data_IF_293082761880
#
_entry.id   IF_293082761880
#
_cell.length_a   1.000
_cell.length_b   1.000
_cell.length_c   1.000
_cell.angle_alpha   90.00
_cell.angle_beta   90.00
_cell.angle_gamma   90.00
#
_symmetry.space_group_name_H-M   'P 1'
#
loop_
_entity.id
_entity.type
_entity.pdbx_description
1 polymer ?
#
# COMPACT_ATOMS: atom_id res chain seq x y z
N UNK A 1 4.11 0.01 -23.32
CA UNK A 1 3.40 1.17 -22.32
C UNK A 1 4.56 1.86 -21.78
N UNK A 2 5.26 3.26 -21.58
CA UNK A 2 5.95 3.64 -20.85
C UNK A 2 5.75 3.92 -19.01
N UNK A 3 6.03 4.12 -18.50
CA UNK A 3 6.22 4.78 -16.93
C UNK A 3 5.22 6.34 -17.02
N UNK A 4 5.91 7.30 -17.47
CA UNK A 4 4.77 8.44 -17.52
C UNK A 4 3.57 8.24 -18.36
N UNK A 5 3.17 7.58 -19.67
CA UNK A 5 2.15 7.47 -19.80
C UNK A 5 0.82 7.28 -18.88
N UNK A 6 0.87 6.12 -17.79
CA UNK A 6 0.42 6.38 -16.96
C UNK A 6 0.12 7.65 -15.68
N UNK A 7 0.96 8.44 -15.74
CA UNK A 7 0.29 9.64 -14.80
C UNK A 7 0.15 11.05 -15.84
N UNK A 8 0.32 10.56 -17.42
CA UNK A 8 -0.21 11.78 -18.21
C UNK A 8 -1.92 11.60 -18.10
N UNK A 9 -2.12 9.59 -18.33
CA UNK A 9 -3.22 9.49 -18.16
C UNK A 9 -4.28 9.32 -16.71
N UNK A 10 -3.42 9.35 -15.58
CA UNK A 10 -3.90 9.76 -14.43
C UNK A 10 -4.53 10.94 -14.57
N UNK A 11 -3.35 12.12 -14.83
CA UNK A 11 -3.92 13.65 -14.99
C UNK A 11 -4.96 14.20 -15.75
N UNK A 12 -4.65 13.47 -17.09
CA UNK A 12 -5.80 14.09 -18.02
C UNK A 12 -7.55 13.05 -17.35
N UNK A 13 -7.55 11.88 -16.29
CA UNK A 13 -8.61 11.82 -15.96
C UNK A 13 -9.03 12.59 -14.82
N UNK A 14 -8.10 12.78 -13.76
CA UNK A 14 -8.07 13.82 -12.94
C UNK A 14 -8.39 14.81 -12.76
N UNK A 15 -7.96 15.29 -13.75
CA UNK A 15 -8.24 17.30 -13.92
C UNK A 15 -9.69 17.34 -15.17
N UNK A 16 -10.80 16.53 -14.55
CA UNK A 16 -11.69 16.11 -15.86
C UNK A 16 -13.04 17.34 -15.57
N UNK A 17 -13.29 18.31 -16.11
CA UNK A 17 -14.52 19.09 -15.37
C UNK A 17 -16.00 18.74 -15.86
N UNK A 18 -15.94 18.22 -16.63
CA UNK A 18 -17.16 17.13 -17.03
C UNK A 18 -17.94 16.81 -16.09
N UNK A 19 -17.09 15.59 -15.01
CA UNK A 19 -17.42 14.66 -14.59
C UNK A 19 -16.80 14.96 -13.32
N UNK A 20 -17.65 14.73 -12.13
CA UNK A 20 -17.26 14.36 -10.71
C UNK A 20 -15.58 13.35 -10.79
N UNK A 21 -14.62 13.74 -10.54
CA UNK A 21 -13.30 13.29 -10.55
C UNK A 21 -13.02 12.38 -9.12
N UNK A 22 -14.21 12.82 -8.18
CA UNK A 22 -13.21 12.59 -6.26
C UNK A 22 -12.96 11.12 -6.10
N UNK A 23 -13.78 10.43 -6.84
CA UNK A 23 -13.78 8.86 -6.58
C UNK A 23 -12.88 8.01 -7.37
N UNK A 24 -12.39 8.42 -8.58
CA UNK A 24 -11.11 7.94 -9.36
C UNK A 24 -9.52 8.24 -8.61
N UNK A 25 -9.69 9.04 -7.39
CA UNK A 25 -8.36 9.38 -6.82
C UNK A 25 -7.41 8.14 -6.25
N UNK A 26 -8.47 7.58 -5.43
CA UNK A 26 -8.11 6.50 -4.59
C UNK A 26 -7.37 5.29 -5.35
N UNK A 27 -8.85 5.09 -6.43
CA UNK A 27 -7.29 3.94 -7.39
C UNK A 27 -6.65 4.25 -8.19
N UNK A 28 -6.90 5.65 -8.69
CA UNK A 28 -5.28 6.11 -9.54
C UNK A 28 -4.12 5.99 -8.79
N UNK A 29 -4.31 6.36 -7.39
CA UNK A 29 -3.14 6.89 -6.91
C UNK A 29 -2.56 5.38 -6.56
N UNK A 30 -3.35 3.94 -6.07
CA UNK A 30 -3.37 3.05 -6.22
C UNK A 30 -2.38 1.79 -7.14
N UNK A 31 -3.37 2.13 -8.37
CA UNK A 31 -2.55 1.96 -9.69
C UNK A 31 -1.23 2.46 -9.81
N UNK A 32 -1.23 3.65 -10.08
CA UNK A 32 0.30 4.48 -9.70
C UNK A 32 1.72 4.01 -9.20
N UNK A 33 0.92 3.41 -7.71
CA UNK A 33 1.95 3.38 -6.65
C UNK A 33 2.34 1.82 -7.15
N UNK A 34 1.17 0.61 -7.52
CA UNK A 34 1.62 -0.67 -8.20
C UNK A 34 2.76 -0.40 -9.19
N UNK A 35 2.28 0.65 -10.21
CA UNK A 35 3.17 0.63 -11.82
C UNK A 35 4.69 0.97 -11.31
N UNK A 36 4.75 1.48 -10.07
CA UNK A 36 6.26 2.27 -9.72
C UNK A 36 6.65 1.24 -8.51
N UNK A 37 5.96 -0.19 -7.94
CA UNK A 37 6.60 -1.67 -7.89
C UNK A 37 7.64 -2.20 -8.64
N UNK A 38 8.64 -2.41 -7.70
CA UNK A 38 9.87 -3.22 -8.37
C UNK A 38 9.37 -4.22 -9.41
N UNK A 39 9.68 -4.63 -10.17
CA UNK A 39 9.87 -5.85 -11.27
C UNK A 39 11.26 -6.35 -11.13
N UNK A 40 11.24 -7.70 -11.37
CA UNK A 40 13.02 -8.57 -11.80
C UNK A 40 13.20 -8.41 -12.94
N UNK A 41 12.72 -7.92 -14.14
CA UNK A 41 12.87 -7.39 -14.92
C UNK A 41 12.90 -6.09 -15.07
N UNK A 42 12.98 -4.94 -14.20
CA UNK A 42 13.90 -3.73 -14.08
C UNK A 42 15.26 -3.73 -14.25
N UNK A 43 15.78 -2.61 -15.33
CA UNK A 43 16.98 -2.45 -15.30
C UNK A 43 17.53 -1.72 -13.93
N UNK A 44 18.41 -1.43 -13.44
CA UNK A 44 19.09 -0.60 -12.22
C UNK A 44 18.67 0.86 -11.93
N UNK A 45 18.74 1.58 -13.31
CA UNK A 45 17.97 2.72 -13.74
C UNK A 45 16.71 2.77 -13.66
N UNK A 46 15.79 2.20 -13.98
CA UNK A 46 14.77 1.62 -14.02
C UNK A 46 14.26 1.66 -12.80
N UNK A 47 14.26 1.03 -11.84
CA UNK A 47 14.51 1.04 -10.62
C UNK A 47 14.77 1.93 -9.32
N UNK A 48 16.04 3.02 -10.05
CA UNK A 48 16.08 4.24 -9.19
C UNK A 48 15.10 4.91 -9.37
N UNK A 49 14.34 5.39 -10.80
CA UNK A 49 13.16 5.80 -11.02
C UNK A 49 12.59 6.09 -10.56
N UNK A 50 11.77 4.58 -10.69
CA UNK A 50 10.31 4.06 -9.84
C UNK A 50 10.49 4.95 -8.81
N UNK A 51 11.62 4.30 -7.53
CA UNK A 51 11.58 4.64 -6.22
C UNK A 51 11.55 6.08 -6.09
N UNK A 52 12.26 7.07 -6.57
CA UNK A 52 12.59 8.27 -6.49
C UNK A 52 10.63 8.67 -6.78
N UNK A 53 10.18 8.47 -7.90
CA UNK A 53 8.43 8.42 -8.45
C UNK A 53 7.46 8.18 -7.03
N UNK A 54 7.89 7.07 -6.63
CA UNK A 54 7.02 6.63 -5.43
C UNK A 54 7.24 7.06 -4.08
N UNK A 55 8.54 7.60 -4.03
CA UNK A 55 8.48 8.97 -2.97
C UNK A 55 7.87 10.38 -3.16
N UNK A 56 7.77 10.11 -4.73
CA UNK A 56 7.68 11.60 -5.11
C UNK A 56 5.80 11.51 -4.80
N UNK A 57 5.75 10.64 -5.48
CA UNK A 57 3.72 9.94 -5.38
C UNK A 57 3.29 10.33 -3.79
N UNK A 58 3.86 9.58 -3.14
CA UNK A 58 3.72 9.83 -1.45
C UNK A 58 4.04 10.76 -0.39
N UNK A 59 4.64 11.45 -1.00
CA UNK A 59 4.75 12.73 -0.85
C UNK A 59 4.09 14.08 -1.21
N UNK A 60 3.26 13.85 -2.27
CA UNK A 60 2.55 15.05 -3.03
C UNK A 60 0.94 14.58 -2.86
N UNK A 61 0.56 13.41 -2.52
CA UNK A 61 -0.69 12.91 -2.60
C UNK A 61 -1.17 12.69 -1.53
N UNK A 62 -1.94 13.63 -0.38
CA UNK A 62 -2.70 13.51 0.27
C UNK A 62 -4.02 13.15 0.08
N UNK A 63 -4.35 11.81 0.36
CA UNK A 63 -5.70 10.95 0.78
C UNK A 63 -6.26 11.54 2.00
N UNK A 64 -7.58 11.44 1.69
CA UNK A 64 -8.42 12.05 2.68
C UNK A 64 -9.90 11.42 3.06
N UNK A 65 -10.20 10.99 4.29
CA UNK A 65 -11.33 10.73 4.57
C UNK A 65 -12.73 10.49 2.89
N UNK A 66 -12.67 11.94 2.53
CA UNK A 66 -13.26 12.38 1.99
C UNK A 66 -12.99 11.37 0.21
N UNK A 67 -11.69 11.53 0.18
CA UNK A 67 -11.30 10.51 -1.25
C UNK A 67 -11.90 9.36 -1.04
N UNK A 68 -11.75 8.69 -0.32
CA UNK A 68 -12.36 7.55 0.18
C UNK A 68 -13.76 7.14 0.21
N UNK A 69 -14.30 7.93 0.87
CA UNK A 69 -15.75 8.29 0.91
C UNK A 69 -16.50 8.30 -0.59
N UNK A 70 -15.56 9.07 -1.61
CA UNK A 70 -16.16 9.22 -2.58
C UNK A 70 -15.94 8.11 -3.65
N UNK A 71 -14.74 7.55 -3.20
CA UNK A 71 -14.50 5.90 -4.15
C UNK A 71 -15.65 5.22 -3.50
N UNK A 72 -15.72 5.12 -2.10
CA UNK A 72 -16.79 4.03 -1.83
C UNK A 72 -18.32 4.10 -1.96
N UNK A 73 -18.79 5.20 -2.17
CA UNK A 73 -20.26 5.71 -3.09
C UNK A 73 -19.82 5.44 -4.38
N UNK A 74 -18.84 4.97 -5.08
CA UNK A 74 -19.13 4.71 -6.42
C UNK A 74 -19.37 3.09 -6.61
N UNK A 75 -20.60 2.96 -7.54
CA UNK A 75 -20.74 1.47 -7.35
C UNK A 75 -20.01 0.39 -7.89
N UNK A 76 -18.94 0.73 -8.70
CA UNK A 76 -17.98 -0.17 -8.55
C UNK A 76 -16.69 -0.40 -7.75
N UNK A 77 -16.78 0.80 -6.81
CA UNK A 77 -15.29 0.28 -5.86
C UNK A 77 -16.04 0.24 -4.55
N UNK A 78 -17.47 0.09 -3.96
CA UNK A 78 -18.33 0.01 -2.94
C UNK A 78 -17.07 -0.95 -1.75
N UNK A 79 -16.74 -2.19 -2.29
CA UNK A 79 -15.90 -2.80 -2.20
C UNK A 79 -14.64 -2.25 -1.07
N UNK A 80 -13.81 -1.60 -1.09
CA UNK A 80 -12.67 -1.14 -1.17
C UNK A 80 -11.71 -2.49 -0.82
N UNK A 81 -11.86 -2.96 -1.61
CA UNK A 81 -10.99 -4.33 -1.39
C UNK A 81 -9.56 -3.91 -1.14
N UNK A 82 -8.72 -2.77 -1.83
CA UNK A 82 -7.24 -2.62 -1.40
C UNK A 82 -7.04 -2.15 0.33
N UNK A 83 -8.63 -2.10 0.83
CA UNK A 83 -8.07 -1.65 2.28
C UNK A 83 -8.35 -2.22 3.18
N UNK A 84 -7.63 -2.88 4.50
CA UNK A 84 -7.65 -3.53 5.54
C UNK A 84 -9.75 -3.55 6.12
N UNK A 85 -9.85 -4.24 6.81
CA UNK A 85 -11.16 -4.57 7.14
C UNK A 85 -11.45 -3.18 8.05
N UNK A 86 -10.75 -2.58 8.86
CA UNK A 86 -10.49 -2.02 9.97
C UNK A 86 -10.62 -0.40 9.47
N UNK A 87 -9.90 -0.33 8.55
CA UNK A 87 -10.01 0.75 7.28
C UNK A 87 -11.44 1.17 6.63
N UNK A 88 -11.93 0.28 6.13
CA UNK A 88 -13.25 0.22 5.86
C UNK A 88 -14.73 0.50 6.45
N UNK A 89 -14.36 -0.18 7.98
CA UNK A 89 -14.72 0.38 9.05
C UNK A 89 -14.51 2.01 9.01
N UNK A 90 -13.41 2.32 9.21
CA UNK A 90 -13.50 3.25 9.17
C UNK A 90 -14.26 4.94 8.56
N UNK A 91 -13.91 4.17 7.07
CA UNK A 91 -14.42 4.79 6.05
C UNK A 91 -15.75 4.67 5.84
N UNK A 92 -16.78 3.77 6.37
CA UNK A 92 -17.99 3.26 6.50
C UNK A 92 -18.38 4.19 7.43
N UNK A 93 -17.78 4.64 8.94
CA UNK A 93 -18.22 5.58 9.50
C UNK A 93 -18.60 6.82 9.55
N UNK A 94 -17.39 7.63 9.05
CA UNK A 94 -17.00 8.33 8.14
C UNK A 94 -17.90 9.14 7.34
N UNK A 95 -18.84 8.20 5.99
CA UNK A 95 -19.37 8.28 5.22
C UNK A 95 -21.08 8.35 5.69
N UNK A 96 -21.29 7.70 6.65
CA UNK A 96 -22.24 7.83 7.45
C UNK A 96 -22.50 8.93 8.29
N UNK A 97 -21.52 10.05 8.77
CA UNK A 97 -21.27 11.20 9.35
C UNK A 97 -22.11 11.94 8.38
N UNK A 98 -21.20 11.79 6.75
CA UNK A 98 -21.45 12.66 6.29
C UNK A 98 -22.84 13.06 5.62
N UNK A 99 -23.27 11.66 5.60
CA UNK A 99 -24.86 11.90 4.87
C UNK A 99 -25.85 11.87 6.05
N UNK A 100 -25.37 11.62 8.21
CA UNK A 100 -26.80 12.79 8.47
C UNK A 100 -25.79 14.25 8.58
N UNK A 101 -24.73 14.65 7.91
CA UNK A 101 -24.12 16.15 8.61
C UNK A 101 -24.60 16.90 7.24
N UNK A 102 -25.17 15.95 5.96
CA UNK A 102 -25.58 17.00 4.58
C UNK A 102 -27.02 17.22 4.70
N UNK A 103 -27.82 16.34 5.97
CA UNK A 103 -29.11 16.82 6.31
C UNK A 103 -30.09 16.91 4.69
N UNK A 104 -29.67 15.54 4.11
CA UNK A 104 -30.50 16.04 2.46
C UNK A 104 -32.04 16.13 2.69
N UNK A 105 -32.25 17.07 2.54
CA UNK A 105 -34.22 17.37 2.86
C UNK A 105 -34.61 16.41 1.68
N UNK A 106 -35.47 15.19 2.32
CA UNK A 106 -36.06 14.40 1.56
C UNK A 106 -36.96 15.55 0.24
N UNK A 107 -36.32 15.65 -0.76
CA UNK A 107 -36.43 16.87 -2.02
C UNK A 107 -37.90 15.45 -2.95
N UNK A 108 -39.10 15.83 -2.65
CA UNK A 108 -39.94 15.28 -3.68
C UNK A 108 -39.66 15.38 -4.46
N UNK A 109 -39.30 14.12 -5.60
CA UNK A 109 -38.66 13.85 -7.01
C UNK A 109 -39.02 14.74 -7.72
N UNK A 110 -38.80 16.27 -8.26
CA UNK A 110 -38.22 16.88 -9.11
C UNK A 110 -37.37 16.83 -9.81
N UNK A 111 -37.91 15.91 -11.15
CA UNK A 111 -37.27 15.83 -12.65
C UNK A 111 -36.08 16.36 -12.78
N UNK A 112 -35.02 15.67 -12.08
CA UNK A 112 -33.81 15.87 -12.04
C UNK A 112 -33.54 15.84 -13.82
N UNK A 113 -33.47 16.85 -14.32
CA UNK A 113 -32.85 16.78 -15.98
C UNK A 113 -31.66 15.89 -16.12
N UNK A 114 -31.67 14.95 -16.55
CA UNK A 114 -30.09 14.28 -16.68
C UNK A 114 -29.04 15.10 -16.86
N UNK A 115 -27.86 15.27 -16.60
CA UNK A 115 -26.83 16.28 -16.93
C UNK A 115 -26.62 15.63 -18.34
N UNK A 116 -26.63 16.86 -18.97
CA UNK A 116 -26.24 16.33 -20.92
C UNK A 116 -25.47 15.56 -21.35
N UNK A 117 -25.40 14.07 -21.64
CA UNK A 117 -24.01 13.14 -21.81
C UNK A 117 -23.09 13.69 -22.80
N UNK A 118 -22.26 14.36 -22.06
CA UNK A 118 -21.02 14.60 -22.58
C UNK A 118 -20.66 13.95 -23.66
N UNK A 119 -19.95 13.98 -24.75
CA UNK A 119 -19.31 12.68 -25.72
C UNK A 119 -18.49 12.67 -25.40
N UNK A 120 -18.12 11.62 -24.63
CA UNK A 120 -16.47 11.05 -24.00
C UNK A 120 -16.40 10.25 -24.83
N UNK A 121 -14.81 9.89 -25.64
CA UNK A 121 -14.47 9.67 -26.52
C UNK A 121 -14.44 8.13 -26.02
N UNK A 122 -14.48 7.14 -26.57
CA UNK A 122 -14.91 5.96 -26.12
C UNK A 122 -13.75 5.55 -25.17
N UNK A 123 -12.50 5.82 -25.96
CA UNK A 123 -11.01 5.39 -25.32
C UNK A 123 -10.93 5.47 -23.75
N UNK A 124 -11.63 7.14 -23.41
CA UNK A 124 -11.12 7.55 -21.74
C UNK A 124 -11.95 6.56 -20.81
N UNK A 125 -13.44 6.36 -21.62
CA UNK A 125 -14.03 5.51 -20.67
C UNK A 125 -13.70 4.10 -20.52
N UNK A 126 -13.27 3.68 -21.60
CA UNK A 126 -12.56 2.19 -21.33
C UNK A 126 -11.44 2.21 -20.16
N UNK A 127 -10.57 3.31 -20.01
CA UNK A 127 -9.73 3.50 -19.40
C UNK A 127 -10.04 3.56 -18.41
N UNK A 128 -11.04 4.44 -17.97
CA UNK A 128 -11.85 4.68 -16.44
C UNK A 128 -12.23 3.54 -15.86
N UNK A 129 -13.02 2.66 -16.78
CA UNK A 129 -13.38 1.56 -16.04
C UNK A 129 -12.95 0.49 -15.65
N UNK A 130 -11.46 0.47 -16.53
CA UNK A 130 -10.71 -0.56 -16.10
C UNK A 130 -9.61 -0.33 -15.19
N UNK A 131 -9.46 0.63 -14.68
CA UNK A 131 -9.07 1.62 -13.42
C UNK A 131 -9.70 0.76 -12.29
N UNK A 132 -11.08 1.31 -12.24
CA UNK A 132 -12.14 0.76 -11.28
C UNK A 132 -12.05 -0.60 -11.26
N UNK A 133 -12.28 -1.40 -11.94
CA UNK A 133 -12.26 -2.75 -12.42
C UNK A 133 -10.83 -3.48 -11.86
N UNK A 134 -9.71 -2.57 -11.86
CA UNK A 134 -8.72 -3.16 -11.53
C UNK A 134 -8.79 -2.91 -10.04
N UNK A 135 -8.70 -2.16 -9.38
CA UNK A 135 -8.94 -1.83 -7.79
C UNK A 135 -9.98 -2.66 -7.13
N UNK A 136 -11.05 -2.76 -7.91
CA UNK A 136 -11.84 -3.82 -6.88
C UNK A 136 -11.54 -5.59 -6.92
N UNK A 137 -10.90 -5.46 -8.43
CA UNK A 137 -10.08 -6.93 -7.51
C UNK A 137 -8.94 -6.96 -7.41
N UNK A 138 -8.56 -6.16 -6.84
CA UNK A 138 -7.52 -6.27 -5.90
C UNK A 138 -7.93 -7.39 -4.69
N UNK A 139 -7.32 -8.51 -4.82
CA UNK A 139 -7.85 -10.01 -3.69
C UNK A 139 -7.81 -9.28 -2.14
N UNK A 140 -8.63 -9.61 -1.53
CA UNK A 140 -8.21 -9.54 -0.18
C UNK A 140 -7.09 -10.37 0.38
N UNK A 141 -5.88 -10.10 0.05
CA UNK A 141 -4.90 -10.29 1.04
C UNK A 141 -4.92 -9.90 2.37
N UNK A 142 -5.81 -10.55 3.26
CA UNK A 142 -5.98 -11.31 4.21
C UNK A 142 -4.59 -11.40 4.90
N UNK A 143 -3.39 -10.36 4.93
CA UNK A 143 -2.68 -10.52 5.85
C UNK A 143 -2.79 -10.71 7.39
N UNK A 144 -3.96 -11.78 7.52
CA UNK A 144 -3.68 -12.10 9.23
C UNK A 144 -2.00 -11.49 9.95
N UNK A 145 -2.17 -10.83 10.34
CA UNK A 145 -1.16 -9.91 11.34
C UNK A 145 -1.34 -10.85 12.53
N UNK A 146 -1.22 -11.98 12.57
CA UNK A 146 -1.15 -12.78 13.74
C UNK A 146 -0.12 -14.17 13.42
N UNK A 147 0.67 -13.71 13.19
CA UNK A 147 2.52 -14.76 12.83
C UNK A 147 3.39 -13.90 13.45
N UNK A 148 3.19 -13.79 15.34
CA UNK A 148 4.57 -12.98 15.45
C UNK A 148 5.12 -14.35 16.19
N UNK A 149 6.21 -14.69 14.46
CA UNK A 149 7.17 -14.44 15.18
C UNK A 149 7.75 -15.74 16.28
N UNK A 150 7.31 -16.89 16.57
CA UNK A 150 8.22 -18.15 17.36
C UNK A 150 9.27 -18.65 16.69
N UNK A 151 9.59 -18.45 15.80
CA UNK A 151 10.80 -19.02 14.87
C UNK A 151 12.28 -18.05 15.13
N UNK A 152 11.88 -16.75 15.18
CA UNK A 152 12.89 -15.48 15.48
C UNK A 152 13.20 -16.00 16.72
N UNK A 153 12.62 -16.34 18.09
CA UNK A 153 13.00 -16.43 19.35
C UNK A 153 13.51 -17.71 19.60
N UNK A 154 13.14 -18.80 18.45
CA UNK A 154 13.84 -19.95 18.66
C UNK A 154 15.00 -20.31 18.21
N UNK A 155 15.56 -19.04 17.06
CA UNK A 155 16.71 -18.27 16.80
C UNK A 155 17.38 -18.18 17.76
N UNK A 156 16.75 -16.82 18.39
CA UNK A 156 17.63 -16.07 19.83
C UNK A 156 18.26 -16.79 21.01
N UNK A 157 16.85 -17.90 20.66
CA UNK A 157 17.17 -19.27 22.13
C UNK A 157 18.89 -20.07 21.73
N UNK A 158 18.49 -20.41 20.36
CA UNK A 158 19.89 -21.48 20.25
C UNK A 158 20.76 -20.52 19.80
N UNK A 159 21.24 -19.27 19.42
CA UNK A 159 22.07 -18.68 19.44
C UNK A 159 22.85 -18.29 21.08
N UNK A 160 22.15 -18.25 21.79
CA UNK A 160 22.25 -17.93 23.51
C UNK A 160 23.13 -19.53 24.41
N UNK A 161 22.36 -20.59 23.40
CA UNK A 161 23.04 -21.58 24.09
C UNK A 161 24.34 -22.26 23.31
N UNK A 162 24.57 -22.30 22.38
CA UNK A 162 26.02 -21.87 21.68
C UNK A 162 26.93 -21.13 22.03
N UNK A 163 26.68 -19.18 22.80
CA UNK A 163 27.60 -18.95 23.39
C UNK A 163 28.23 -19.29 24.47
N UNK A 164 26.93 -19.83 25.31
CA UNK A 164 27.56 -20.14 26.55
C UNK A 164 28.27 -21.19 26.83
N UNK A 165 28.35 -22.37 26.02
CA UNK A 165 29.44 -23.25 25.77
C UNK A 165 30.81 -23.23 25.23
N UNK A 166 31.09 -21.94 24.12
CA UNK A 166 31.75 -21.58 23.43
C UNK A 166 32.98 -20.73 24.74
N UNK A 167 32.20 -19.86 25.66
CA UNK A 167 33.31 -19.39 26.40
C UNK A 167 33.94 -20.18 27.59
N UNK A 168 32.77 -21.04 28.20
CA UNK A 168 33.11 -21.90 29.29
C UNK A 168 34.26 -22.98 29.06
N UNK A 169 34.57 -23.12 27.24
CA UNK A 169 35.15 -24.36 26.62
C UNK A 169 36.78 -23.21 27.04
N UNK A 170 36.44 -21.91 26.77
CA UNK A 170 37.67 -20.96 26.40
C UNK A 170 38.32 -21.05 27.84
N UNK A 171 37.23 -20.88 29.24
CA UNK A 171 37.87 -20.95 30.03
C UNK A 171 38.96 -21.77 31.11
N UNK A 172 38.51 -23.17 30.41
CA UNK A 172 39.04 -24.52 31.14
C UNK A 172 40.50 -25.09 30.89
N UNK A 173 41.07 -23.89 29.93
CA UNK A 173 42.30 -24.30 29.44
C UNK A 173 43.44 -23.52 29.80
N UNK A 174 43.87 -22.85 31.11
CA UNK A 174 44.20 -22.09 31.56
C UNK A 174 44.91 -22.54 32.85
N UNK A 175 45.94 -23.59 32.41
CA UNK A 175 46.67 -23.99 34.51
C UNK A 175 47.33 -25.06 33.35
N UNK A 176 48.51 -24.27 32.73
CA UNK A 176 49.84 -24.78 32.56
C UNK A 176 51.05 -23.81 33.04
N UNK A 177 51.27 -23.84 34.21
CA UNK A 177 52.63 -23.69 34.09
C UNK A 177 53.93 -24.27 34.06
N UNK A 178 54.68 -24.06 33.04
CA UNK A 178 55.91 -24.63 32.84
C UNK A 178 56.76 -23.52 33.75
N UNK A 179 58.03 -24.55 34.47
CA UNK A 179 59.19 -23.83 34.99
C UNK A 179 60.00 -24.93 36.05
N UNK A 180 61.03 -25.05 34.87
CA UNK A 180 62.46 -25.29 36.05
C UNK A 180 62.73 -26.91 36.12
N UNK A 181 63.68 -27.47 35.82
CA UNK A 181 64.86 -27.38 35.95
C UNK A 181 66.26 -27.37 34.93
N UNK A 182 66.92 -26.48 34.90
CA UNK A 182 68.48 -26.70 34.27
C UNK A 182 69.23 -27.37 34.69
N UNK A 183 70.82 -27.70 34.34
CA UNK A 183 71.70 -27.85 34.63
C UNK A 183 71.91 -28.22 35.86
N UNK A 184 72.77 -29.25 36.73
CA UNK A 184 74.13 -29.17 37.03
C UNK A 184 74.50 -30.61 37.08
N UNK A 185 75.38 -30.55 36.79
CA UNK A 185 76.76 -31.24 36.84
C UNK A 185 77.05 -32.94 36.36
#
# INVERSE_FOLDING_TARGET
MTILSQFKTASEQLSADHEPTPHLVVPWFCKLKSFCADKNSDTLTIHGFKKALRQKLDGKIWLTSLHYSATFLHPTTKALSALTKREREEILADTRKLIVTLQIPKSDHENIKQAPKSKRFKKDLITVNAVLKEFACQDDQEIDEEEQDEVAEYSRATLRFSSEEAVKSRFANRHSPYWRLANVS
#
